data_IF_894682375520
#
_entry.id   IF_894682375520
#
_cell.length_a   1.000
_cell.length_b   1.000
_cell.length_c   1.000
_cell.angle_alpha   90.00
_cell.angle_beta   90.00
_cell.angle_gamma   90.00
#
_symmetry.space_group_name_H-M   'P 1'
#
loop_
_entity.id
_entity.type
_entity.pdbx_description
1 polymer ?
#
# COMPACT_ATOMS: atom_id res chain seq x y z
N UNK A 1 -6.52 -3.76 -57.02
CA UNK A 1 -5.95 -2.02 -56.18
C UNK A 1 -6.89 -1.73 -55.39
N UNK A 2 -8.20 -1.82 -55.23
CA UNK A 2 -8.78 -1.42 -54.15
C UNK A 2 -8.91 -2.40 -52.77
N UNK A 3 -8.06 -3.66 -53.09
CA UNK A 3 -8.32 -4.63 -51.79
C UNK A 3 -6.84 -4.30 -51.03
N UNK A 4 -5.87 -3.58 -51.31
CA UNK A 4 -4.57 -2.83 -50.90
C UNK A 4 -5.12 -1.89 -50.10
N UNK A 5 -6.07 -1.15 -50.47
CA UNK A 5 -6.33 0.60 -49.85
C UNK A 5 -7.34 -0.15 -48.64
N UNK A 6 -8.27 -0.72 -48.57
CA UNK A 6 -8.74 -1.19 -47.34
C UNK A 6 -8.08 -2.05 -46.19
N UNK A 7 -7.28 -2.99 -46.97
CA UNK A 7 -6.16 -3.17 -45.43
C UNK A 7 -5.22 -2.17 -45.18
N UNK A 8 -4.80 -1.23 -45.75
CA UNK A 8 -4.29 0.25 -44.63
C UNK A 8 -5.15 0.59 -44.04
N UNK A 9 -6.64 0.75 -44.45
CA UNK A 9 -7.97 1.21 -43.76
C UNK A 9 -8.01 0.33 -42.30
N UNK A 10 -8.02 -0.68 -42.70
CA UNK A 10 -7.96 -1.46 -41.39
C UNK A 10 -7.33 -1.66 -40.45
N UNK A 11 -5.63 -1.77 -40.60
CA UNK A 11 -4.92 -1.16 -40.20
C UNK A 11 -4.93 -0.07 -39.26
N UNK A 12 -5.06 0.95 -39.70
CA UNK A 12 -5.03 2.23 -39.30
C UNK A 12 -6.38 1.82 -37.90
N UNK A 13 -7.86 1.90 -37.99
CA UNK A 13 -8.51 1.35 -37.57
C UNK A 13 -8.47 0.44 -36.24
N UNK A 14 -7.94 -0.34 -36.25
CA UNK A 14 -7.01 -1.13 -35.31
C UNK A 14 -6.72 -0.36 -34.18
N UNK A 15 -5.58 0.40 -34.40
CA UNK A 15 -4.34 1.52 -33.67
C UNK A 15 -5.39 1.94 -33.13
N UNK A 16 -6.49 2.92 -33.81
CA UNK A 16 -7.31 3.57 -32.98
C UNK A 16 -8.03 2.78 -31.89
N UNK A 17 -8.60 2.19 -32.52
CA UNK A 17 -8.93 1.08 -30.65
C UNK A 17 -8.46 0.41 -30.07
N UNK A 18 -7.21 0.05 -30.25
CA UNK A 18 -6.25 0.03 -29.25
C UNK A 18 -5.78 0.75 -28.62
N UNK A 19 -5.74 1.89 -29.57
CA UNK A 19 -5.34 3.06 -28.69
C UNK A 19 -6.34 3.70 -27.56
N UNK A 20 -7.84 3.99 -28.42
CA UNK A 20 -8.97 3.93 -27.08
C UNK A 20 -9.02 3.45 -26.24
N UNK A 21 -9.00 1.88 -25.72
CA UNK A 21 -8.93 0.84 -25.43
C UNK A 21 -8.01 0.78 -23.97
N UNK A 22 -6.74 1.35 -24.13
CA UNK A 22 -5.41 1.60 -23.23
C UNK A 22 -5.33 2.91 -22.48
N UNK A 23 -6.66 4.05 -23.16
CA UNK A 23 -6.84 5.34 -22.69
C UNK A 23 -7.95 5.15 -21.50
N UNK A 24 -8.93 3.93 -21.78
CA UNK A 24 -10.29 3.85 -21.15
C UNK A 24 -10.19 2.77 -19.54
N UNK A 25 -8.22 2.94 -19.33
CA UNK A 25 -8.26 2.60 -17.59
C UNK A 25 -8.16 3.57 -16.71
N UNK A 26 -9.91 3.36 -16.59
CA UNK A 26 -10.16 4.34 -15.83
C UNK A 26 -9.73 4.86 -14.02
N UNK A 27 -9.46 4.71 -13.81
CA UNK A 27 -8.74 5.46 -12.76
C UNK A 27 -10.07 5.52 -11.81
N UNK A 28 -10.25 4.83 -11.20
CA UNK A 28 -11.48 5.12 -10.03
C UNK A 28 -10.72 6.05 -9.58
N UNK A 29 -11.84 7.07 -9.26
CA UNK A 29 -12.07 8.11 -7.82
C UNK A 29 -12.25 7.78 -6.76
N UNK A 30 -11.83 7.73 -5.55
CA UNK A 30 -12.41 7.61 -4.30
C UNK A 30 -12.10 8.99 -3.50
N UNK A 31 -12.79 9.37 -2.45
CA UNK A 31 -12.72 10.09 -1.63
C UNK A 31 -12.05 9.84 -0.76
N UNK A 32 -10.87 11.16 -0.30
CA UNK A 32 -9.52 10.95 0.51
C UNK A 32 -10.29 10.99 1.81
N UNK A 33 -9.63 9.87 2.62
CA UNK A 33 -9.91 10.22 4.15
C UNK A 33 -9.73 11.31 5.16
N UNK A 34 -10.56 11.23 5.23
CA UNK A 34 -11.02 12.89 7.13
C UNK A 34 -9.72 12.55 7.88
N UNK A 35 -9.03 13.59 8.42
CA UNK A 35 -7.62 13.20 9.04
C UNK A 35 -8.16 12.38 10.56
N UNK A 36 -9.54 13.51 11.09
CA UNK A 36 -9.90 12.40 12.48
C UNK A 36 -10.26 11.23 12.45
N UNK A 37 -10.28 10.69 11.09
CA UNK A 37 -10.19 9.03 10.92
C UNK A 37 -9.07 8.57 11.25
N UNK A 38 -7.93 9.10 10.28
CA UNK A 38 -6.66 8.46 9.90
C UNK A 38 -6.02 8.57 11.31
N UNK A 39 -5.74 10.05 12.40
CA UNK A 39 -5.11 9.94 12.91
C UNK A 39 -5.33 8.87 14.46
N UNK A 40 -6.34 8.55 14.91
CA UNK A 40 -6.64 7.55 15.71
C UNK A 40 -5.94 6.18 15.10
N UNK A 41 -6.11 5.95 14.10
CA UNK A 41 -5.63 4.41 13.65
C UNK A 41 -4.26 4.20 13.80
N UNK A 42 -3.75 5.73 13.48
CA UNK A 42 -2.06 5.15 13.61
C UNK A 42 -1.31 5.34 15.49
N UNK A 43 -2.11 6.06 16.14
CA UNK A 43 -1.77 6.32 17.61
C UNK A 43 -2.21 4.77 18.23
N UNK A 44 -3.38 3.84 17.60
CA UNK A 44 -3.49 2.54 18.02
C UNK A 44 -2.85 1.60 17.52
N UNK A 45 -1.95 1.64 16.51
CA UNK A 45 -1.01 0.86 15.99
C UNK A 45 -0.07 0.02 16.77
N UNK A 46 0.37 0.90 17.73
CA UNK A 46 1.15 0.57 18.56
C UNK A 46 0.50 -0.74 19.74
N UNK A 47 -0.71 -0.06 20.13
CA UNK A 47 -1.23 -1.17 20.77
C UNK A 47 -2.12 -2.15 20.33
N UNK A 48 -2.21 -2.29 19.02
CA UNK A 48 -2.47 -3.19 18.43
C UNK A 48 -1.44 -4.47 18.37
N UNK A 49 -0.28 -3.94 17.48
CA UNK A 49 0.70 -4.59 16.93
C UNK A 49 1.51 -5.92 17.76
N UNK A 50 1.02 -5.79 19.21
CA UNK A 50 1.48 -6.97 20.33
C UNK A 50 0.77 -8.14 20.15
N UNK A 51 -0.17 -7.83 20.64
CA UNK A 51 -1.88 -8.73 19.95
C UNK A 51 -1.69 -9.50 18.86
N UNK A 52 -1.51 -8.46 17.68
CA UNK A 52 -1.57 -8.72 16.49
C UNK A 52 -0.49 -9.93 16.72
N UNK A 53 0.70 -9.81 16.29
CA UNK A 53 1.63 -10.62 16.28
C UNK A 53 1.67 -12.09 17.41
N UNK A 54 1.39 -11.85 18.64
CA UNK A 54 0.65 -13.09 19.44
C UNK A 54 -0.44 -14.15 18.70
N UNK A 55 -1.06 -13.36 18.14
CA UNK A 55 -1.79 -14.46 17.52
C UNK A 55 -1.26 -15.04 16.15
N UNK A 56 0.23 -14.16 15.54
CA UNK A 56 1.40 -15.66 14.62
C UNK A 56 2.13 -15.82 14.85
N UNK A 57 2.25 -15.98 16.58
CA UNK A 57 3.22 -16.47 17.56
C UNK A 57 3.76 -18.14 16.73
N UNK A 58 2.89 -18.95 16.59
CA UNK A 58 2.72 -20.40 15.82
C UNK A 58 3.31 -20.22 14.62
N UNK A 59 3.18 -19.13 13.49
CA UNK A 59 3.61 -18.91 12.75
C UNK A 59 5.19 -18.51 12.40
N UNK A 60 5.76 -17.50 13.44
CA UNK A 60 7.04 -17.33 13.90
C UNK A 60 7.70 -18.00 13.93
N UNK A 61 7.39 -19.27 15.15
CA UNK A 61 8.25 -20.14 15.41
C UNK A 61 8.23 -21.42 14.38
N UNK A 62 7.50 -21.42 13.59
CA UNK A 62 7.59 -21.95 12.38
C UNK A 62 8.84 -22.06 11.42
N UNK A 63 9.02 -20.30 11.89
CA UNK A 63 9.96 -19.95 10.51
C UNK A 63 11.16 -19.42 11.27
N UNK A 64 11.69 -20.29 12.80
CA UNK A 64 12.90 -20.46 13.65
C UNK A 64 13.02 -18.84 14.60
N UNK A 65 11.15 -18.54 14.39
CA UNK A 65 11.76 -17.00 15.48
C UNK A 65 11.40 -16.82 16.72
N UNK A 66 12.96 -16.98 17.54
CA UNK A 66 12.04 -16.44 19.30
C UNK A 66 11.16 -15.63 19.35
N UNK A 67 9.98 -15.81 19.67
CA UNK A 67 8.95 -14.93 20.10
C UNK A 67 9.43 -14.11 21.67
N UNK A 68 9.68 -14.84 22.24
CA UNK A 68 9.73 -14.03 23.49
C UNK A 68 11.26 -12.86 23.24
N UNK A 69 12.24 -13.58 22.68
CA UNK A 69 12.88 -12.17 21.81
C UNK A 69 12.45 -11.12 21.79
N UNK A 70 11.67 -11.47 20.30
CA UNK A 70 11.14 -10.63 19.76
C UNK A 70 10.10 -9.67 20.74
N UNK A 71 9.17 -9.98 21.31
CA UNK A 71 8.66 -9.54 22.04
C UNK A 71 9.77 -8.48 23.11
N UNK A 72 10.01 -9.12 23.69
CA UNK A 72 11.01 -7.70 24.68
C UNK A 72 12.01 -6.55 23.72
N UNK A 73 12.32 -7.00 23.07
CA UNK A 73 13.15 -6.32 21.88
C UNK A 73 12.05 -5.16 21.36
N UNK A 74 10.70 -5.48 21.03
CA UNK A 74 9.73 -4.73 20.91
C UNK A 74 9.67 -3.54 21.88
N UNK A 75 8.93 -4.25 22.68
CA UNK A 75 8.59 -3.94 24.08
C UNK A 75 9.95 -2.48 24.73
N UNK A 76 11.26 -2.73 24.23
CA UNK A 76 12.18 -1.89 24.48
C UNK A 76 12.27 -0.78 23.46
N UNK A 77 11.69 -1.29 22.47
CA UNK A 77 11.68 0.10 21.13
C UNK A 77 10.51 0.66 20.61
N UNK A 78 9.82 0.26 21.67
CA UNK A 78 8.55 0.43 21.39
C UNK A 78 8.40 2.31 21.51
N UNK A 79 8.47 2.96 22.07
CA UNK A 79 8.74 4.50 21.98
C UNK A 79 9.70 4.80 20.43
N UNK A 80 10.38 4.60 20.69
CA UNK A 80 11.23 4.72 18.87
C UNK A 80 10.32 4.71 18.04
N UNK A 81 9.47 3.29 18.08
CA UNK A 81 8.24 3.20 17.04
C UNK A 81 7.42 4.54 16.89
N UNK A 82 6.56 4.62 17.79
CA UNK A 82 6.06 5.67 17.81
C UNK A 82 6.36 7.22 17.20
N UNK A 83 7.94 7.21 17.83
CA UNK A 83 8.36 8.46 16.96
C UNK A 83 8.65 8.10 15.08
N UNK A 84 8.67 7.05 14.89
CA UNK A 84 8.24 6.24 13.17
C UNK A 84 7.37 6.79 12.86
N UNK A 85 6.36 6.28 13.30
CA UNK A 85 5.06 6.82 13.15
C UNK A 85 4.88 8.24 12.21
N UNK A 86 5.18 8.99 14.19
CA UNK A 86 4.55 10.78 13.81
C UNK A 86 5.90 10.95 12.71
N UNK A 87 6.81 10.72 12.09
CA UNK A 87 7.68 10.76 10.91
C UNK A 87 6.93 10.49 9.87
N UNK A 88 6.60 8.90 9.72
CA UNK A 88 5.78 8.95 8.15
C UNK A 88 4.77 9.96 8.19
N UNK A 89 4.02 10.19 9.28
CA UNK A 89 2.70 11.09 9.16
C UNK A 89 3.25 12.39 8.58
N UNK A 90 4.18 13.38 9.30
CA UNK A 90 4.57 14.20 9.12
C UNK A 90 5.32 14.59 7.57
N UNK A 91 5.94 13.47 7.26
CA UNK A 91 6.26 13.19 5.91
C UNK A 91 5.55 13.24 4.83
N UNK A 92 4.21 12.99 4.73
CA UNK A 92 3.30 13.58 4.09
C UNK A 92 1.29 14.48 4.25
N UNK A 93 1.78 15.72 4.63
CA UNK A 93 1.12 16.58 5.42
C UNK A 93 -0.47 16.48 4.56
N UNK A 94 -0.31 16.41 3.39
CA UNK A 94 -1.70 16.24 2.68
C UNK A 94 -1.86 14.60 2.45
N UNK A 95 -1.54 13.65 2.89
CA UNK A 95 -1.73 12.48 3.18
C UNK A 95 -3.93 11.91 3.26
N UNK A 96 -4.27 12.88 3.64
CA UNK A 96 -5.31 13.12 4.95
C UNK A 96 -6.08 14.36 4.73
N UNK A 97 -7.79 14.48 4.39
CA UNK A 97 -8.42 15.81 4.49
C UNK A 97 -8.53 16.48 5.81
N UNK A 98 -8.25 17.88 5.56
CA UNK A 98 -8.28 18.75 7.11
C UNK A 98 -10.36 19.55 7.07
N UNK A 99 -11.15 18.86 7.13
CA UNK A 99 -12.26 19.58 7.45
C UNK A 99 -12.75 20.40 6.41
N UNK A 100 -12.44 20.23 5.07
CA UNK A 100 -12.61 21.30 3.66
C UNK A 100 -13.30 20.16 2.80
N UNK A 101 -14.10 20.82 1.59
CA UNK A 101 -15.11 19.92 0.82
C UNK A 101 -13.88 18.35 0.31
N UNK A 102 -15.11 17.67 -0.01
CA UNK A 102 -14.55 16.43 -0.28
C UNK A 102 -13.43 16.18 -1.59
N UNK A 103 -11.90 16.09 -1.25
CA UNK A 103 -11.18 15.82 -1.80
C UNK A 103 -11.09 14.73 -2.30
N UNK A 104 -11.09 14.46 -3.81
CA UNK A 104 -10.98 12.89 -4.64
C UNK A 104 -9.28 12.92 -4.93
N UNK A 105 -9.55 11.28 -4.70
CA UNK A 105 -7.81 10.97 -5.08
C UNK A 105 -8.39 9.10 -5.98
N UNK A 106 -7.19 9.37 -6.96
CA UNK A 106 -6.94 8.13 -7.91
C UNK A 106 -6.83 7.12 -6.98
N UNK A 107 -7.72 5.94 -6.96
CA UNK A 107 -7.96 4.71 -6.10
C UNK A 107 -6.65 4.03 -6.44
N UNK A 108 -5.73 3.62 -5.55
CA UNK A 108 -4.39 3.00 -5.83
C UNK A 108 -4.88 1.39 -5.34
N UNK A 109 -4.46 0.32 -6.20
CA UNK A 109 -4.52 -1.47 -6.07
C UNK A 109 -3.99 -1.54 -4.80
N UNK A 110 -4.42 -2.02 -3.36
CA UNK A 110 -4.33 -2.14 -2.34
C UNK A 110 -3.35 -3.97 -2.28
N UNK A 111 -3.62 -4.48 -3.28
CA UNK A 111 -3.41 -6.02 -4.06
C UNK A 111 -1.39 -5.17 -4.27
N UNK A 112 -0.88 -4.64 -4.65
CA UNK A 112 0.33 -4.10 -5.68
C UNK A 112 1.12 -3.31 -4.04
N UNK A 113 0.55 -3.38 -3.37
CA UNK A 113 0.94 -2.39 -2.03
C UNK A 113 1.69 -3.37 -1.28
N UNK A 114 0.16 -4.59 -0.60
CA UNK A 114 0.54 -6.05 -0.52
C UNK A 114 1.83 -5.92 -0.79
N UNK A 115 1.55 -6.63 -2.36
CA UNK A 115 3.20 -6.92 -2.59
C UNK A 115 4.73 -6.51 -2.30
N UNK A 116 4.34 -5.35 -2.96
CA UNK A 116 5.52 -4.15 -2.15
C UNK A 116 5.99 -4.66 -1.05
N UNK A 117 5.05 -4.40 -0.32
CA UNK A 117 5.50 -4.69 1.35
C UNK A 117 5.53 -6.36 1.98
N UNK A 118 5.23 -7.37 1.07
CA UNK A 118 5.43 -8.49 1.27
C UNK A 118 7.15 -9.08 0.81
N UNK A 119 7.50 -7.98 -0.31
CA UNK A 119 8.40 -8.33 -0.78
C UNK A 119 9.70 -8.02 -0.54
N UNK A 120 9.72 -6.38 0.48
CA UNK A 120 11.04 -5.90 1.34
C UNK A 120 10.32 -6.31 2.80
N UNK A 121 9.53 -6.92 3.05
CA UNK A 121 10.05 -7.79 4.04
C UNK A 121 10.78 -9.10 4.40
N UNK A 122 10.94 -9.78 2.76
CA UNK A 122 11.28 -10.89 2.77
C UNK A 122 12.89 -10.77 2.26
N UNK A 123 13.09 -9.44 1.50
CA UNK A 123 14.41 -8.68 1.42
C UNK A 123 14.74 -8.95 2.85
N UNK A 124 14.28 -7.95 4.08
CA UNK A 124 15.00 -7.86 5.22
C UNK A 124 15.31 -8.65 5.62
N UNK A 125 14.33 -10.21 5.76
CA UNK A 125 14.48 -11.27 6.42
C UNK A 125 15.90 -11.82 5.82
N UNK A 126 15.81 -11.81 4.36
CA UNK A 126 16.67 -12.85 3.77
C UNK A 126 18.05 -11.83 4.40
N UNK A 127 17.97 -10.54 4.24
CA UNK A 127 19.40 -9.89 4.93
C UNK A 127 19.82 -10.37 6.20
N UNK A 128 19.04 -10.32 6.86
CA UNK A 128 19.08 -10.69 8.48
C UNK A 128 19.63 -12.23 8.74
N UNK A 129 20.25 -13.01 8.20
CA UNK A 129 20.08 -14.01 7.89
C UNK A 129 21.65 -14.63 8.37
#
# INVERSE_FOLDING_TARGET
>A
MLSAFYHKFVEMRAVIVLCAVVLSVKAQMIQKCACDVVRPCATKTNEALLPCAQKCKKAAEKIGLNYAAFEQCFKQNSSPLAATITCALNSFPNSCSNGGPPTMIPKRQTSSLELAIANEVNAGLQRSG
#
